data_IF_441897501684
#
_entry.id   IF_441897501684
#
_cell.length_a   1.000
_cell.length_b   1.000
_cell.length_c   1.000
_cell.angle_alpha   90.00
_cell.angle_beta   90.00
_cell.angle_gamma   90.00
#
_symmetry.space_group_name_H-M   'P 1'
#
loop_
_entity.id
_entity.type
_entity.pdbx_description
1 polymer ?
#
# COMPACT_ATOMS: atom_id res chain seq x y z
N UNK A 1 5.52 -10.17 -4.02
CA UNK A 1 5.62 -9.14 -5.11
C UNK A 1 4.57 -7.90 -4.06
N UNK A 2 5.05 -6.33 -4.07
CA UNK A 2 4.55 -5.31 -3.39
C UNK A 2 2.90 -5.29 -3.40
N UNK A 3 2.37 -5.82 -4.65
CA UNK A 3 0.75 -6.04 -4.45
C UNK A 3 0.32 -6.70 -3.71
N UNK A 4 0.81 -7.72 -3.45
CA UNK A 4 0.36 -9.10 -2.50
C UNK A 4 0.62 -8.90 -1.09
N UNK A 5 1.48 -7.95 -0.54
CA UNK A 5 2.24 -7.54 0.16
C UNK A 5 1.04 -6.63 1.18
N UNK A 6 1.29 -5.22 0.24
CA UNK A 6 -0.04 -4.61 0.45
C UNK A 6 -1.07 -5.02 0.68
N UNK A 7 -2.04 -5.94 0.34
CA UNK A 7 -3.08 -6.48 0.33
C UNK A 7 -3.23 -7.14 1.68
N UNK A 8 -2.21 -8.23 2.01
CA UNK A 8 -2.14 -8.48 3.66
C UNK A 8 -1.85 -7.73 4.53
N UNK A 9 -0.82 -6.75 4.44
CA UNK A 9 -1.18 -6.06 5.54
C UNK A 9 -2.66 -5.27 5.80
N UNK A 10 -3.45 -5.03 4.64
CA UNK A 10 -4.51 -3.76 4.35
C UNK A 10 -5.20 -5.12 5.42
N UNK A 11 -5.41 -6.42 5.09
CA UNK A 11 -6.61 -7.51 5.34
C UNK A 11 -5.99 -7.73 6.93
N UNK A 12 -4.98 -7.78 7.20
CA UNK A 12 -4.49 -7.93 8.56
C UNK A 12 -5.01 -7.03 9.84
N UNK A 13 -5.18 -5.95 8.58
CA UNK A 13 -5.08 -4.43 9.69
C UNK A 13 -7.17 -4.49 9.66
N UNK A 14 -7.87 -5.10 9.11
CA UNK A 14 -9.07 -5.22 8.58
C UNK A 14 -9.47 -3.70 8.20
N UNK A 15 -8.72 -3.05 7.16
CA UNK A 15 -9.22 -2.02 6.50
C UNK A 15 -9.80 -2.34 5.17
N UNK A 16 -10.44 -1.34 4.34
CA UNK A 16 -11.17 -1.26 3.15
C UNK A 16 -10.06 -0.62 2.26
N UNK A 17 -9.85 -1.12 0.71
CA UNK A 17 -9.04 -0.29 -0.10
C UNK A 17 -9.30 1.32 -0.19
N UNK A 18 -10.55 1.46 0.33
CA UNK A 18 -10.68 3.25 0.83
C UNK A 18 -10.04 3.70 2.33
N UNK A 19 -10.23 2.56 2.68
CA UNK A 19 -9.59 2.52 4.25
C UNK A 19 -8.16 3.55 4.23
N UNK A 20 -7.44 2.74 3.33
CA UNK A 20 -6.05 2.57 3.29
C UNK A 20 -5.64 3.79 2.52
N UNK A 21 -6.26 4.35 1.71
CA UNK A 21 -6.69 5.49 0.12
C UNK A 21 -6.09 6.49 1.47
N UNK A 22 -7.38 6.70 2.80
CA UNK A 22 -7.27 7.52 3.64
C UNK A 22 -6.34 7.58 4.80
N UNK A 23 -5.72 6.47 5.19
CA UNK A 23 -4.72 6.32 5.91
C UNK A 23 -3.40 6.49 5.47
N UNK A 24 -3.35 6.44 4.03
CA UNK A 24 -2.19 6.95 3.69
C UNK A 24 -2.13 8.39 2.91
N UNK A 25 -3.01 8.86 2.60
CA UNK A 25 -3.33 9.84 1.93
C UNK A 25 -3.08 10.34 0.24
N UNK A 26 -3.49 8.86 -0.13
CA UNK A 26 -3.15 8.50 -1.31
C UNK A 26 -4.88 8.07 -2.12
N UNK A 27 -5.15 8.53 -3.56
CA UNK A 27 -6.33 8.65 -4.25
C UNK A 27 -6.70 7.18 -4.11
N UNK A 28 -7.63 6.43 -3.92
CA UNK A 28 -8.34 5.16 -4.05
C UNK A 28 -8.24 4.90 -5.19
N UNK A 29 -8.25 5.33 -6.28
CA UNK A 29 -7.14 4.65 -7.98
C UNK A 29 -6.07 4.11 -7.68
N UNK A 30 -5.22 4.77 -7.00
CA UNK A 30 -3.89 4.77 -6.82
C UNK A 30 -3.73 3.50 -6.14
N UNK A 31 -4.76 3.07 -5.09
CA UNK A 31 -4.74 1.78 -4.18
C UNK A 31 -5.32 0.45 -5.06
N UNK A 32 -5.90 0.82 -6.11
CA UNK A 32 -6.83 -0.14 -6.16
C UNK A 32 -5.70 -0.80 -7.64
N UNK A 33 -5.31 0.26 -8.13
CA UNK A 33 -4.14 0.08 -9.53
C UNK A 33 -2.92 -0.56 -8.63
N UNK A 34 -2.25 -0.18 -7.56
CA UNK A 34 -1.02 -0.91 -6.90
C UNK A 34 -1.60 -2.65 -6.51
N UNK A 35 -3.06 -2.65 -5.86
CA UNK A 35 -3.36 -3.75 -5.72
C UNK A 35 -3.77 -5.09 -6.61
N UNK A 36 -3.83 -4.26 -7.76
CA UNK A 36 -4.30 -5.00 -9.12
C UNK A 36 -2.57 -5.61 -9.75
N UNK A 37 -2.05 -4.37 -9.32
CA UNK A 37 -0.71 -4.68 -10.22
C UNK A 37 -0.68 -4.49 -11.32
N UNK A 38 -1.75 -3.03 -11.91
CA UNK A 38 -1.35 -2.57 -12.86
C UNK A 38 -0.06 -1.68 -12.58
N UNK A 39 0.19 -0.84 -11.43
CA UNK A 39 0.97 0.31 -11.64
C UNK A 39 2.33 -0.93 -11.42
N UNK A 40 3.18 -0.20 -12.59
CA UNK A 40 4.52 -1.04 -12.78
C UNK A 40 5.39 -0.57 -11.10
N UNK A 41 5.60 0.46 -10.98
CA UNK A 41 6.56 1.13 -10.28
C UNK A 41 5.98 2.04 -9.38
N UNK A 42 5.36 2.22 -8.88
CA UNK A 42 4.53 3.08 -7.49
C UNK A 42 6.16 3.95 -6.85
N UNK A 43 5.76 5.21 -7.04
CA UNK A 43 6.76 6.07 -6.85
C UNK A 43 7.44 5.73 -4.99
N UNK A 44 8.46 6.21 -4.96
CA UNK A 44 9.36 6.25 -3.54
C UNK A 44 8.27 6.97 -2.56
N UNK A 45 8.01 7.92 -2.72
CA UNK A 45 6.81 8.44 -2.18
C UNK A 45 5.31 8.09 -1.55
N UNK A 46 5.14 7.20 -2.46
CA UNK A 46 4.14 6.85 -2.66
C UNK A 46 3.96 5.62 -1.87
N UNK A 47 5.32 4.93 -1.89
CA UNK A 47 5.90 3.72 -0.60
C UNK A 47 5.81 3.86 0.53
N UNK A 48 6.49 5.39 0.50
CA UNK A 48 6.51 5.79 1.79
C UNK A 48 5.20 6.09 2.66
N UNK A 49 4.60 6.53 1.78
CA UNK A 49 2.75 7.00 2.63
C UNK A 49 2.13 5.68 2.76
N UNK A 50 2.52 4.66 2.08
CA UNK A 50 1.88 3.62 2.65
C UNK A 50 2.45 2.33 3.66
N UNK A 51 3.82 2.88 3.36
CA UNK A 51 4.60 2.08 5.05
C UNK A 51 4.03 3.22 5.82
N UNK A 52 4.12 4.19 6.03
CA UNK A 52 3.65 5.14 6.94
C UNK A 52 2.27 4.58 7.67
N UNK A 53 1.23 4.66 6.86
CA UNK A 53 0.25 4.06 7.16
C UNK A 53 0.00 3.00 7.81
N UNK A 54 0.74 1.98 7.20
CA UNK A 54 0.36 0.48 7.99
C UNK A 54 1.67 0.68 9.64
N UNK A 55 2.36 1.63 9.62
CA UNK A 55 3.57 1.78 10.53
C UNK A 55 4.72 0.58 10.56
N UNK A 56 4.99 0.62 9.67
CA UNK A 56 6.38 -0.26 8.46
C UNK A 56 7.63 0.23 8.22
N UNK A 57 8.31 -0.35 8.20
CA UNK A 57 9.23 -0.09 7.52
C UNK A 57 9.30 0.18 6.03
N UNK A 58 10.03 0.63 5.19
CA UNK A 58 9.99 0.39 3.61
C UNK A 58 10.43 -0.67 3.11
N UNK A 59 11.36 -1.51 4.20
CA UNK A 59 12.05 -2.75 3.95
C UNK A 59 10.97 -3.75 4.02
N UNK A 60 10.00 -3.92 5.15
CA UNK A 60 9.20 -4.80 5.24
C UNK A 60 8.34 -4.61 4.38
N UNK A 61 7.75 -3.45 3.97
CA UNK A 61 6.86 -3.51 2.64
C UNK A 61 7.30 -3.84 1.26
N UNK A 62 8.41 -3.54 0.49
CA UNK A 62 8.85 -4.53 -0.50
C UNK A 62 9.42 -5.70 0.20
N UNK A 63 9.02 -6.45 1.21
CA UNK A 63 9.99 -8.19 1.33
C UNK A 63 11.46 -7.92 1.89
N UNK A 64 11.91 -7.14 1.95
CA UNK A 64 13.14 -7.08 2.33
C UNK A 64 13.58 -7.54 4.24
#
# INVERSE_FOLDING_TARGET
>A
MLSKKIKTLRKKAGWSQQKLAEKSGLYYNAITKIEQGSAKQPTIQTMIKIADAFKVSLDELVGR
#
